data_IF_551640492863
#
_entry.id   IF_551640492863
#
_cell.length_a   1.000
_cell.length_b   1.000
_cell.length_c   1.000
_cell.angle_alpha   90.00
_cell.angle_beta   90.00
_cell.angle_gamma   90.00
#
_symmetry.space_group_name_H-M   'P 1'
#
loop_
_entity.id
_entity.type
_entity.pdbx_description
1 polymer ?
#
# COMPACT_ATOMS: atom_id res chain seq x y z
N UNK A 1 0.15 26.05 -2.78
CA UNK A 1 -0.58 25.03 -3.40
C UNK A 1 -0.10 25.27 -4.89
N UNK A 2 -0.36 26.21 -5.86
CA UNK A 2 -0.32 25.98 -7.26
C UNK A 2 1.30 25.96 -7.22
N UNK A 3 2.33 26.72 -6.60
CA UNK A 3 3.89 26.38 -6.51
C UNK A 3 3.90 25.15 -6.64
N UNK A 4 3.67 24.44 -5.47
CA UNK A 4 4.30 23.02 -5.11
C UNK A 4 3.66 21.71 -6.59
N UNK A 5 2.72 22.16 -7.12
CA UNK A 5 1.96 21.38 -8.22
C UNK A 5 3.14 21.87 -9.18
N UNK A 6 3.90 22.72 -9.50
CA UNK A 6 4.50 22.66 -10.82
C UNK A 6 5.94 22.02 -10.03
N UNK A 7 6.19 22.02 -9.04
CA UNK A 7 7.51 21.18 -8.28
C UNK A 7 7.54 19.48 -8.70
N UNK A 8 5.78 18.91 -8.34
CA UNK A 8 5.42 18.25 -8.77
C UNK A 8 4.91 17.38 -9.70
N UNK A 9 4.92 18.13 -10.60
CA UNK A 9 4.45 18.30 -11.95
C UNK A 9 5.83 18.17 -12.99
N UNK A 10 7.18 18.39 -12.04
CA UNK A 10 8.31 18.57 -12.51
C UNK A 10 8.36 19.60 -13.35
N UNK A 11 7.74 20.62 -13.76
CA UNK A 11 7.86 21.86 -14.35
C UNK A 11 8.40 22.59 -13.81
N UNK A 12 8.67 22.64 -12.69
CA UNK A 12 9.73 23.47 -12.27
C UNK A 12 11.08 22.99 -11.27
N UNK A 13 12.23 22.29 -11.77
CA UNK A 13 13.23 22.01 -11.26
C UNK A 13 14.44 22.62 -11.80
N UNK A 14 15.18 21.67 -10.60
CA UNK A 14 16.54 22.56 -10.58
C UNK A 14 17.43 22.32 -12.33
N UNK A 15 18.31 23.02 -12.44
CA UNK A 15 19.04 23.16 -13.73
C UNK A 15 19.47 21.33 -14.34
N UNK A 16 20.38 20.93 -13.16
CA UNK A 16 21.32 19.98 -13.29
C UNK A 16 20.95 18.99 -12.59
N UNK A 17 19.77 18.34 -12.29
CA UNK A 17 19.28 17.38 -11.09
C UNK A 17 20.30 16.97 -10.02
N UNK A 18 21.12 18.49 -9.48
CA UNK A 18 21.74 18.58 -8.75
C UNK A 18 21.42 20.04 -7.49
N UNK A 19 19.68 19.89 -7.53
CA UNK A 19 19.18 20.93 -6.39
C UNK A 19 17.67 20.75 -6.30
N UNK A 20 17.78 21.21 -4.75
CA UNK A 20 16.02 20.60 -3.81
C UNK A 20 15.88 22.22 -4.07
N UNK A 21 14.49 22.31 -5.10
CA UNK A 21 13.65 23.44 -5.24
C UNK A 21 12.49 23.39 -3.96
N UNK A 22 12.65 24.23 -2.69
CA UNK A 22 11.76 24.23 -1.72
C UNK A 22 11.15 25.60 -1.82
N UNK A 23 9.40 25.62 -1.87
CA UNK A 23 8.47 26.51 -1.67
C UNK A 23 8.22 26.76 -0.51
N UNK A 24 8.09 28.02 0.05
CA UNK A 24 7.32 28.28 0.99
C UNK A 24 6.62 28.95 1.16
N UNK A 25 5.73 29.98 1.89
CA UNK A 25 4.77 30.99 2.31
C UNK A 25 5.32 31.73 3.94
N UNK A 26 5.35 32.40 3.42
CA UNK A 26 5.85 34.20 4.78
C UNK A 26 4.59 34.32 4.74
N UNK A 27 3.69 34.12 6.08
CA UNK A 27 2.27 34.80 6.21
C UNK A 27 2.23 36.17 6.49
N UNK A 28 2.89 36.26 6.91
CA UNK A 28 3.47 38.03 7.59
C UNK A 28 3.88 38.74 6.84
N UNK A 29 4.59 38.22 5.99
CA UNK A 29 4.91 39.20 4.89
C UNK A 29 4.60 39.12 3.28
N UNK A 30 3.35 38.35 3.52
CA UNK A 30 2.51 37.57 2.15
C UNK A 30 3.14 37.56 1.32
N UNK A 31 4.33 36.87 1.04
CA UNK A 31 5.16 36.20 0.29
C UNK A 31 5.51 34.80 0.19
N UNK A 32 5.54 34.16 -1.42
CA UNK A 32 6.31 32.69 -1.59
C UNK A 32 7.38 33.23 -1.69
N UNK A 33 8.21 32.24 -0.98
CA UNK A 33 9.82 31.74 -0.88
C UNK A 33 10.36 31.23 -1.76
N UNK A 34 10.82 31.21 -2.80
CA UNK A 34 11.31 30.03 -3.92
C UNK A 34 12.80 29.97 -3.29
N UNK A 35 13.33 29.00 -2.99
CA UNK A 35 14.92 28.53 -2.13
C UNK A 35 15.27 27.56 -3.19
N UNK A 36 16.59 27.80 -3.97
CA UNK A 36 17.05 26.40 -4.81
C UNK A 36 18.63 26.02 -3.71
N UNK A 37 18.28 24.88 -3.29
CA UNK A 37 19.69 24.57 -2.21
C UNK A 37 20.93 23.58 -3.26
N UNK A 38 21.96 24.06 -4.03
CA UNK A 38 22.59 23.12 -4.43
C UNK A 38 22.54 21.21 -3.96
N UNK A 39 22.54 20.30 -4.62
CA UNK A 39 23.39 19.54 -3.93
C UNK A 39 24.68 19.03 -4.27
N UNK A 40 25.30 18.20 -3.09
CA UNK A 40 26.76 18.02 -3.93
C UNK A 40 27.07 17.11 -4.36
N UNK A 41 26.96 16.83 -5.87
CA UNK A 41 27.65 16.10 -6.74
C UNK A 41 28.21 15.59 -6.50
N UNK A 42 28.98 15.26 -5.71
CA UNK A 42 29.69 13.70 -4.88
C UNK A 42 29.14 12.81 -4.00
N UNK A 43 27.63 13.11 -3.26
CA UNK A 43 27.14 12.24 -2.85
C UNK A 43 26.12 11.55 -3.60
N UNK A 44 25.51 10.06 -2.89
CA UNK A 44 24.59 9.83 -3.15
C UNK A 44 23.62 10.57 -3.18
N UNK A 45 22.49 9.65 -4.39
CA UNK A 45 21.23 10.97 -4.61
C UNK A 45 20.24 9.97 -4.46
N UNK A 46 18.98 10.68 -4.90
CA UNK A 46 17.67 10.31 -5.46
C UNK A 46 17.21 8.61 -4.77
N UNK A 47 17.14 8.37 -3.12
CA UNK A 47 17.71 6.83 -2.64
C UNK A 47 15.63 6.53 -3.45
N UNK A 48 16.08 5.26 -3.64
CA UNK A 48 14.68 3.87 -3.21
C UNK A 48 15.09 2.80 -2.21
N UNK A 49 13.60 2.91 -1.74
CA UNK A 49 13.03 3.78 -1.60
C UNK A 49 13.57 5.09 -0.96
N UNK A 50 12.36 6.07 -1.13
CA UNK A 50 12.90 7.54 -1.25
C UNK A 50 12.75 7.86 0.66
N UNK A 51 13.57 8.69 0.84
CA UNK A 51 13.66 9.19 2.49
C UNK A 51 12.56 9.45 2.93
N UNK A 52 12.11 8.93 4.41
CA UNK A 52 10.75 9.21 4.91
C UNK A 52 9.82 8.28 4.25
N UNK A 53 9.98 7.79 3.03
CA UNK A 53 9.01 6.80 2.79
C UNK A 53 8.59 5.74 4.00
N UNK A 54 7.10 5.83 3.92
CA UNK A 54 6.11 4.06 4.91
C UNK A 54 5.77 3.54 3.73
N UNK A 55 4.98 2.22 4.48
CA UNK A 55 4.80 1.38 3.66
C UNK A 55 5.56 0.24 2.88
N UNK A 56 6.70 0.46 2.79
CA UNK A 56 7.93 0.11 2.20
C UNK A 56 7.74 -1.70 2.71
N UNK A 57 7.34 -2.47 1.01
CA UNK A 57 7.79 -4.05 1.31
C UNK A 57 9.00 -4.26 2.10
N UNK A 58 8.71 -5.64 2.65
CA UNK A 58 9.99 -6.19 3.50
C UNK A 58 11.08 -6.58 2.52
N UNK A 59 10.76 -7.03 1.44
CA UNK A 59 12.19 -7.19 0.51
C UNK A 59 12.71 -6.08 -0.21
N UNK A 60 12.40 -5.08 -0.07
CA UNK A 60 12.90 -3.81 -0.45
C UNK A 60 14.26 -4.05 -0.95
N UNK A 61 14.93 -3.55 -1.64
CA UNK A 61 16.13 -3.26 -2.83
C UNK A 61 16.58 -1.95 -2.32
N UNK A 62 17.42 -1.47 -1.57
CA UNK A 62 18.13 0.10 -2.05
C UNK A 62 18.74 -0.13 -3.21
N UNK A 63 18.11 1.40 -3.61
CA UNK A 63 19.11 1.52 -4.83
C UNK A 63 19.67 3.58 -4.44
N UNK A 64 20.65 4.03 -5.70
CA UNK A 64 20.39 5.17 -5.71
C UNK A 64 21.05 6.04 -6.67
N UNK A 65 21.32 7.36 -7.24
CA UNK A 65 21.99 7.56 -7.99
C UNK A 65 23.92 7.51 -7.25
N UNK A 66 24.50 7.29 -7.85
CA UNK A 66 25.30 7.37 -7.28
C UNK A 66 25.98 8.81 -7.73
N UNK A 67 27.44 9.65 -7.11
CA UNK A 67 27.61 10.79 -7.15
C UNK A 67 28.81 10.84 -8.29
N UNK A 68 29.11 11.89 -9.11
CA UNK A 68 29.72 12.13 -10.58
C UNK A 68 31.47 11.99 -10.54
N UNK A 69 31.62 11.49 -9.06
CA UNK A 69 33.07 11.14 -9.23
C UNK A 69 33.28 9.80 -8.10
N UNK A 70 32.27 9.11 -8.20
CA UNK A 70 32.77 7.66 -7.72
C UNK A 70 33.13 6.72 -7.94
N UNK A 71 34.42 6.10 -7.94
CA UNK A 71 34.34 4.28 -7.90
C UNK A 71 34.13 3.73 -7.39
N UNK A 72 33.68 3.44 -6.28
CA UNK A 72 32.99 2.70 -5.58
C UNK A 72 32.13 3.38 -3.89
N UNK A 73 31.62 2.07 -3.57
CA UNK A 73 30.65 2.98 -2.63
C UNK A 73 30.77 2.42 -1.30
N UNK A 74 29.89 2.50 -0.20
CA UNK A 74 30.06 2.15 1.14
C UNK A 74 28.69 2.04 1.53
N UNK A 75 28.18 1.06 1.67
CA UNK A 75 26.51 1.31 2.55
C UNK A 75 26.02 0.82 3.92
N UNK A 76 25.93 2.06 4.77
CA UNK A 76 25.57 1.39 6.13
C UNK A 76 24.17 1.45 6.35
N UNK A 77 23.27 0.39 6.77
CA UNK A 77 22.20 -0.26 6.93
C UNK A 77 22.08 -0.70 8.53
N UNK A 78 20.73 -0.47 9.26
CA UNK A 78 20.71 -0.63 10.66
C UNK A 78 19.10 0.39 10.82
N UNK A 79 18.97 0.07 12.38
CA UNK A 79 17.62 0.53 12.81
C UNK A 79 18.17 1.57 13.89
N UNK A 80 19.53 1.51 14.12
CA UNK A 80 19.77 2.54 15.00
C UNK A 80 20.28 4.13 13.78
N UNK A 81 19.88 4.89 14.02
CA UNK A 81 20.07 6.25 13.15
C UNK A 81 21.46 7.05 13.84
N UNK A 82 22.05 6.69 14.91
CA UNK A 82 23.21 7.16 15.00
C UNK A 82 24.30 6.46 14.67
N UNK A 83 23.98 5.06 14.81
CA UNK A 83 24.89 3.83 14.40
C UNK A 83 25.03 4.28 13.26
N UNK A 84 24.53 4.29 12.29
CA UNK A 84 24.40 4.25 11.06
C UNK A 84 24.92 5.88 10.46
N UNK A 85 24.49 6.73 11.06
CA UNK A 85 25.17 8.17 10.69
C UNK A 85 26.66 8.47 11.57
N UNK A 86 26.99 7.80 12.36
CA UNK A 86 28.38 7.61 12.65
C UNK A 86 29.59 6.52 12.41
N UNK A 87 29.06 5.65 11.95
CA UNK A 87 29.82 4.41 11.11
C UNK A 87 30.57 4.69 10.09
N UNK A 88 31.47 4.58 10.55
CA UNK A 88 33.15 4.00 9.24
C UNK A 88 33.79 3.41 9.19
N UNK A 89 34.26 3.03 8.26
CA UNK A 89 35.12 1.44 7.47
C UNK A 89 36.07 0.99 8.92
N UNK A 90 36.65 1.78 9.74
CA UNK A 90 37.24 1.56 10.51
C UNK A 90 36.50 1.19 11.92
N UNK A 91 35.62 2.22 11.98
CA UNK A 91 34.14 1.66 13.23
C UNK A 91 33.32 1.48 12.56
N UNK A 92 32.37 0.25 12.33
CA UNK A 92 31.42 -0.04 11.39
C UNK A 92 30.49 -0.44 12.19
N UNK A 93 30.47 -0.19 13.36
CA UNK A 93 29.31 -0.83 14.37
C UNK A 93 28.39 -1.46 14.08
N UNK A 94 28.84 -2.40 13.45
CA UNK A 94 27.42 -3.35 12.66
C UNK A 94 26.51 -3.00 11.86
N UNK A 95 26.31 -2.42 11.25
CA UNK A 95 25.92 -1.60 10.11
C UNK A 95 26.62 -1.47 8.91
N UNK A 96 27.80 -1.33 8.76
CA UNK A 96 28.84 -1.31 6.99
C UNK A 96 28.18 -3.05 6.83
N UNK A 97 27.26 -2.96 5.86
CA UNK A 97 26.73 -3.82 4.92
C UNK A 97 27.20 -4.10 3.63
N UNK A 98 27.90 -3.25 3.08
CA UNK A 98 28.64 -3.11 1.89
C UNK A 98 29.67 -2.40 1.83
N UNK A 99 31.07 -2.45 1.44
CA UNK A 99 32.19 -2.21 1.66
C UNK A 99 32.57 -2.27 -0.33
N UNK A 100 32.95 -1.30 -0.43
CA UNK A 100 33.65 -1.39 -1.87
C UNK A 100 32.98 -1.37 -3.18
N UNK A 101 31.05 -1.06 -3.60
CA UNK A 101 30.54 -1.95 -3.98
C UNK A 101 31.09 -1.36 -5.25
N UNK A 102 30.56 -1.57 -6.74
CA UNK A 102 30.85 -1.05 -7.77
C UNK A 102 28.76 -0.54 -8.57
N UNK A 103 28.04 -1.11 -7.57
CA UNK A 103 26.63 -1.48 -8.54
C UNK A 103 26.25 -0.34 -6.84
N UNK A 104 25.20 0.47 -8.08
CA UNK A 104 24.09 1.21 -6.81
C UNK A 104 23.03 0.55 -6.54
N UNK A 105 23.26 -0.18 -5.90
CA UNK A 105 22.06 -0.85 -4.97
C UNK A 105 22.91 -2.37 -4.10
N UNK A 106 21.97 -2.65 -2.85
CA UNK A 106 22.24 -3.39 -2.06
C UNK A 106 20.64 -4.03 -1.59
N UNK A 107 21.14 -5.28 -1.28
CA UNK A 107 19.60 -5.90 -1.00
C UNK A 107 19.95 -6.70 -0.09
N UNK A 108 18.85 -6.88 1.20
CA UNK A 108 19.66 -6.96 2.51
C UNK A 108 19.16 -7.61 2.42
N UNK A 109 20.03 -8.56 3.40
CA UNK A 109 20.05 -10.52 3.69
C UNK A 109 18.99 -10.98 4.11
N UNK A 110 18.16 -10.15 4.84
CA UNK A 110 16.69 -10.77 5.49
C UNK A 110 15.79 -10.03 5.34
N UNK A 111 14.94 -11.12 5.00
CA UNK A 111 13.62 -9.61 5.07
C UNK A 111 13.23 -9.30 6.22
N UNK A 112 12.79 -7.69 5.78
CA UNK A 112 12.84 -6.27 6.54
C UNK A 112 11.87 -6.93 8.06
N UNK A 113 11.89 -6.29 9.00
CA UNK A 113 11.47 -6.64 10.24
C UNK A 113 9.49 -5.69 9.99
N UNK A 114 8.64 -5.98 9.97
CA UNK A 114 7.43 -5.58 10.17
C UNK A 114 7.16 -4.14 10.53
N UNK A 115 6.81 -2.97 10.74
CA UNK A 115 6.58 -1.92 11.26
C UNK A 115 8.08 -1.11 11.58
N UNK A 116 9.21 -1.86 11.22
CA UNK A 116 10.56 -1.06 11.53
C UNK A 116 11.07 -0.37 11.05
N UNK A 117 11.08 0.84 11.59
CA UNK A 117 12.40 2.23 10.63
C UNK A 117 13.74 1.56 10.46
N UNK A 118 13.78 1.50 9.34
CA UNK A 118 15.32 1.56 8.93
C UNK A 118 16.01 2.74 8.62
N UNK A 119 17.61 2.93 8.80
CA UNK A 119 18.19 4.32 8.20
C UNK A 119 19.43 3.34 7.39
N UNK A 120 19.40 4.45 6.61
CA UNK A 120 21.01 3.84 5.99
C UNK A 120 21.59 4.89 5.19
N UNK A 121 22.48 4.72 4.38
CA UNK A 121 23.89 5.91 4.25
C UNK A 121 24.34 5.25 3.16
N UNK A 122 24.90 6.01 2.85
CA UNK A 122 25.82 5.74 1.27
C UNK A 122 27.19 6.38 1.31
N UNK A 123 28.19 5.89 1.47
CA UNK A 123 29.74 6.87 0.78
C UNK A 123 29.81 6.58 0.21
N UNK A 124 30.30 7.37 -0.61
CA UNK A 124 31.14 7.44 -2.22
C UNK A 124 32.52 7.56 -2.10
N UNK A 125 32.95 6.61 -2.68
CA UNK A 125 34.89 6.65 -2.75
C UNK A 125 34.98 6.82 -3.70
N UNK A 126 36.55 7.44 -3.90
CA UNK A 126 37.11 7.37 -4.89
C UNK A 126 38.58 7.52 -4.23
N UNK A 127 39.26 6.50 -4.60
CA UNK A 127 40.94 6.54 -4.10
C UNK A 127 41.90 7.46 -4.39
N UNK A 128 41.95 8.41 -5.89
CA UNK A 128 42.21 8.54 -6.32
C UNK A 128 42.33 10.91 -5.79
N UNK A 129 40.71 10.61 -4.79
CA UNK A 129 40.75 11.53 -4.68
C UNK A 129 41.11 12.36 -3.33
N UNK A 130 41.76 12.78 -2.74
CA UNK A 130 42.15 13.77 -1.19
C UNK A 130 41.16 13.69 -0.59
N UNK A 131 39.88 14.13 -0.52
CA UNK A 131 38.80 13.81 0.83
C UNK A 131 37.87 13.26 0.25
N UNK A 132 38.05 11.64 -0.22
CA UNK A 132 37.41 10.52 -0.35
C UNK A 132 37.31 9.89 1.07
N UNK A 133 36.85 8.81 1.78
CA UNK A 133 35.53 9.47 1.40
C UNK A 133 34.21 10.02 1.59
N UNK A 134 33.77 10.00 1.03
CA UNK A 134 32.64 11.33 1.06
C UNK A 134 31.17 11.03 1.64
N UNK A 135 31.22 11.53 2.61
CA UNK A 135 29.69 10.70 3.67
C UNK A 135 28.72 11.12 3.47
N UNK A 136 27.48 10.14 3.02
CA UNK A 136 26.58 10.36 2.37
C UNK A 136 25.51 10.76 3.20
N UNK A 137 24.48 11.43 2.64
CA UNK A 137 23.17 11.69 3.71
C UNK A 137 22.35 10.82 4.63
N UNK A 138 21.68 10.56 5.41
CA UNK A 138 21.33 9.65 6.00
C UNK A 138 19.83 9.88 5.84
N UNK A 139 19.26 8.59 5.50
CA UNK A 139 17.90 7.99 4.48
C UNK A 139 17.31 7.21 5.42
N UNK A 140 16.28 7.17 6.08
CA UNK A 140 15.25 5.95 6.38
C UNK A 140 13.91 5.49 5.81
N UNK A 141 13.56 4.74 5.99
CA UNK A 141 12.00 4.29 5.84
C UNK A 141 11.52 3.70 6.53
N UNK A 142 10.12 3.23 6.52
CA UNK A 142 9.29 2.58 7.72
C UNK A 142 8.82 0.93 7.05
N UNK A 143 8.89 0.26 7.01
CA UNK A 143 8.10 -1.29 6.83
C UNK A 143 6.89 -1.19 6.81
N UNK A 144 5.94 -2.13 6.25
CA UNK A 144 4.44 -1.92 5.91
C UNK A 144 4.02 -3.30 7.53
N UNK A 145 3.49 -2.47 8.10
CA UNK A 145 2.69 -3.33 9.37
C UNK A 145 1.72 -4.26 8.93
N UNK A 146 1.18 -4.46 8.25
CA UNK A 146 0.41 -5.41 7.55
C UNK A 146 0.66 -6.72 6.72
N UNK A 147 -0.28 -7.18 6.58
CA UNK A 147 -0.31 -8.60 5.63
C UNK A 147 -1.29 -8.25 4.74
N UNK A 148 -1.07 -8.67 2.99
CA UNK A 148 -1.75 -8.22 2.20
C UNK A 148 -2.61 -9.36 2.39
N UNK A 149 -4.05 -9.02 2.34
CA UNK A 149 -4.91 -9.90 1.78
C UNK A 149 -5.41 -10.11 0.10
N UNK A 150 -5.62 -9.05 -0.27
CA UNK A 150 -5.95 -8.34 -1.69
C UNK A 150 -5.64 -7.09 -1.38
N UNK A 151 -4.89 -6.84 -2.58
CA UNK A 151 -4.50 -5.19 -3.21
C UNK A 151 -5.15 -5.01 -4.18
N UNK A 152 -5.82 -6.09 -4.97
CA UNK A 152 -6.44 -6.14 -6.23
C UNK A 152 -5.46 -5.14 -7.54
N UNK A 153 -4.10 -5.74 -7.50
CA UNK A 153 -3.12 -5.22 -8.29
C UNK A 153 -3.12 -6.78 -9.50
N UNK A 154 -3.33 -7.49 -8.89
CA UNK A 154 -3.46 -8.76 -9.77
C UNK A 154 -4.21 -9.24 -10.89
N UNK A 155 -5.06 -8.72 -10.59
CA UNK A 155 -6.60 -8.89 -11.92
C UNK A 155 -6.45 -8.20 -12.85
N UNK A 156 -6.90 -8.15 -14.10
CA UNK A 156 -7.02 -7.97 -15.45
C UNK A 156 -8.28 -8.46 -16.07
N UNK A 157 -8.27 -8.22 -17.42
CA UNK A 157 -9.75 -8.11 -18.23
C UNK A 157 -9.76 -9.62 -18.91
N UNK A 158 -8.24 -10.72 -18.62
CA UNK A 158 -8.39 -11.97 -19.35
C UNK A 158 -7.94 -13.12 -18.02
N UNK A 159 -9.03 -14.17 -19.03
CA UNK A 159 -8.80 -15.61 -18.13
C UNK A 159 -6.75 -15.61 -17.84
N UNK A 160 -6.62 -16.16 -16.52
CA UNK A 160 -7.63 -16.49 -15.66
C UNK A 160 -8.23 -15.52 -14.26
N UNK A 161 -7.20 -14.04 -14.71
CA UNK A 161 -7.42 -13.46 -13.95
C UNK A 161 -8.42 -12.36 -13.93
N UNK A 162 -9.52 -12.80 -14.06
CA UNK A 162 -10.71 -11.95 -13.80
C UNK A 162 -11.45 -11.71 -12.60
N UNK A 163 -11.67 -10.75 -12.23
CA UNK A 163 -11.61 -10.67 -10.30
C UNK A 163 -13.18 -11.89 -10.11
N UNK A 164 -13.62 -12.08 -10.96
CA UNK A 164 -14.81 -13.48 -10.06
C UNK A 164 -14.42 -14.75 -10.36
N UNK A 165 -13.24 -15.05 -11.05
CA UNK A 165 -12.28 -16.45 -10.86
C UNK A 165 -11.72 -16.53 -9.33
N UNK A 166 -11.29 -15.51 -8.32
CA UNK A 166 -11.09 -14.97 -7.25
C UNK A 166 -12.20 -14.96 -6.01
N UNK A 167 -13.16 -13.73 -6.65
CA UNK A 167 -13.80 -12.95 -5.68
C UNK A 167 -15.80 -13.91 -6.43
N UNK A 168 -15.55 -14.65 -5.54
CA UNK A 168 -17.02 -15.74 -6.67
C UNK A 168 -18.22 -14.64 -6.13
N UNK A 169 -19.16 -14.31 -7.01
CA UNK A 169 -20.05 -13.79 -6.93
C UNK A 169 -21.55 -14.48 -7.16
N UNK A 170 -22.37 -13.41 -7.21
CA UNK A 170 -23.92 -14.10 -7.97
C UNK A 170 -23.92 -14.27 -9.07
N UNK A 171 -23.31 -13.97 -10.08
CA UNK A 171 -23.69 -13.91 -11.52
C UNK A 171 -24.29 -15.72 -11.83
N UNK A 172 -25.71 -15.23 -12.64
CA UNK A 172 -26.77 -16.47 -12.45
C UNK A 172 -26.79 -17.41 -11.48
N UNK A 173 -26.81 -17.01 -10.25
CA UNK A 173 -27.31 -17.67 -8.79
C UNK A 173 -28.09 -16.81 -9.03
N UNK A 174 -29.85 -17.07 -8.49
CA UNK A 174 -31.08 -16.15 -8.32
C UNK A 174 -31.63 -15.46 -7.11
N UNK A 175 -30.08 -16.06 -5.90
CA UNK A 175 -30.62 -15.93 -4.70
C UNK A 175 -29.82 -14.99 -4.07
N UNK A 176 -28.49 -14.35 -4.69
CA UNK A 176 -27.23 -13.63 -4.79
C UNK A 176 -27.31 -12.48 -6.17
N UNK A 177 -27.24 -11.30 -5.29
CA UNK A 177 -27.41 -10.34 -6.14
C UNK A 177 -26.39 -9.36 -6.18
N UNK A 178 -25.09 -10.27 -6.29
CA UNK A 178 -23.91 -9.63 -6.17
C UNK A 178 -23.44 -9.88 -7.54
N UNK A 179 -22.55 -9.01 -8.66
CA UNK A 179 -21.43 -8.90 -9.23
C UNK A 179 -20.02 -8.47 -8.59
N UNK A 180 -19.43 -8.89 -9.15
CA UNK A 180 -18.05 -8.22 -8.91
C UNK A 180 -17.29 -7.98 -10.12
N UNK A 181 -16.72 -6.67 -10.06
CA UNK A 181 -16.20 -5.91 -11.16
C UNK A 181 -17.27 -5.20 -12.07
N UNK A 182 -17.01 -4.48 -12.89
CA UNK A 182 -18.38 -3.57 -13.97
C UNK A 182 -18.83 -4.96 -14.98
N UNK A 183 -19.73 -4.44 -15.06
CA UNK A 183 -20.57 -5.34 -15.50
C UNK A 183 -20.51 -5.21 -17.48
N UNK A 184 -20.24 -5.92 -18.63
CA UNK A 184 -20.05 -5.72 -19.75
C UNK A 184 -19.54 -4.22 -19.89
N UNK A 185 -18.09 -4.04 -19.54
CA UNK A 185 -17.36 -2.61 -20.41
C UNK A 185 -16.99 -3.19 -21.51
N UNK A 186 -16.69 -1.91 -22.38
CA UNK A 186 -16.51 -0.89 -22.97
C UNK A 186 -15.17 -1.44 -23.47
N UNK A 187 -14.41 -2.47 -23.75
CA UNK A 187 -12.99 -2.21 -23.84
C UNK A 187 -12.27 -1.53 -25.36
N UNK A 188 -13.47 -1.34 -26.27
CA UNK A 188 -12.97 -0.30 -27.41
C UNK A 188 -12.93 1.19 -27.10
N UNK A 189 -13.71 1.60 -25.96
CA UNK A 189 -13.68 2.63 -25.39
C UNK A 189 -12.45 3.09 -23.97
N UNK A 190 -12.23 1.74 -23.64
CA UNK A 190 -11.07 1.40 -22.32
C UNK A 190 -11.37 1.22 -21.39
N UNK A 191 -12.78 0.69 -21.19
CA UNK A 191 -13.20 0.12 -20.01
C UNK A 191 -12.45 -1.34 -19.80
N UNK A 192 -12.91 -1.39 -18.46
CA UNK A 192 -12.16 -2.56 -17.72
C UNK A 192 -13.12 -3.11 -16.90
N UNK A 193 -12.90 -4.47 -16.13
CA UNK A 193 -13.67 -5.01 -15.19
C UNK A 193 -13.71 -4.35 -14.31
N UNK A 194 -12.39 -4.31 -13.56
CA UNK A 194 -11.70 -3.42 -12.33
C UNK A 194 -11.74 -1.62 -12.93
N UNK A 195 -11.43 -1.25 -12.01
CA UNK A 195 -11.61 0.35 -11.45
C UNK A 195 -10.67 0.98 -11.16
N UNK A 196 -10.08 1.98 -12.22
CA UNK A 196 -8.91 2.03 -12.23
C UNK A 196 -8.61 3.87 -11.86
N UNK A 197 -9.79 4.42 -11.71
CA UNK A 197 -10.26 5.92 -11.53
C UNK A 197 -10.16 6.36 -9.75
N UNK A 198 -10.97 5.35 -9.35
CA UNK A 198 -11.66 5.43 -8.14
C UNK A 198 -10.55 4.49 -6.81
N UNK A 199 -9.71 4.86 -6.86
CA UNK A 199 -8.59 3.92 -6.07
C UNK A 199 -8.03 4.16 -4.63
N UNK A 200 -7.61 3.36 -4.23
CA UNK A 200 -7.32 4.23 -3.14
C UNK A 200 -5.81 3.47 -2.84
N UNK A 201 -5.20 2.67 -3.10
CA UNK A 201 -3.53 2.60 -3.51
C UNK A 201 -3.52 2.40 -4.89
N UNK A 202 -2.06 1.55 -5.31
CA UNK A 202 -1.86 1.18 -6.52
C UNK A 202 -2.84 1.87 -7.78
N UNK A 203 -2.93 0.86 -8.77
CA UNK A 203 -3.82 1.34 -9.76
C UNK A 203 -5.17 0.83 -10.03
N UNK A 204 -5.58 -0.55 -9.31
CA UNK A 204 -7.01 -0.71 -9.46
C UNK A 204 -7.59 -1.49 -8.12
N UNK A 205 -9.16 -1.00 -7.89
CA UNK A 205 -9.52 -1.15 -6.74
C UNK A 205 -11.05 -2.01 -7.30
N UNK A 206 -11.80 -3.03 -6.50
CA UNK A 206 -12.50 -4.16 -7.13
C UNK A 206 -14.03 -3.07 -6.82
N UNK A 207 -14.66 -2.89 -8.14
CA UNK A 207 -16.27 -2.82 -7.98
C UNK A 207 -17.55 -3.68 -7.74
N UNK A 208 -18.14 -3.54 -6.57
CA UNK A 208 -19.00 -4.57 -6.37
C UNK A 208 -20.42 -4.27 -6.14
N UNK A 209 -21.19 -4.66 -7.75
CA UNK A 209 -22.35 -4.22 -7.37
C UNK A 209 -23.49 -5.03 -6.81
N UNK A 210 -24.52 -4.56 -5.81
CA UNK A 210 -25.53 -5.50 -4.93
C UNK A 210 -26.72 -5.20 -5.66
N UNK A 211 -27.43 -5.99 -6.03
CA UNK A 211 -28.71 -5.94 -6.00
C UNK A 211 -29.64 -6.74 -5.26
N UNK A 212 -30.11 -6.30 -3.65
CA UNK A 212 -30.74 -6.74 -2.77
C UNK A 212 -32.55 -7.16 -2.85
N UNK A 213 -32.73 -6.94 -4.32
CA UNK A 213 -34.00 -7.67 -4.47
C UNK A 213 -34.52 -8.75 -4.39
N UNK A 214 -33.32 -9.66 -4.50
CA UNK A 214 -33.41 -11.22 -3.98
C UNK A 214 -32.94 -11.35 -2.54
N UNK A 215 -33.10 -10.61 -2.03
CA UNK A 215 -32.67 -10.60 -0.45
C UNK A 215 -31.39 -10.31 -0.05
N UNK A 216 -30.05 -10.88 -0.42
CA UNK A 216 -28.58 -10.76 -0.51
C UNK A 216 -27.62 -10.71 -1.21
N UNK A 217 -26.95 -9.88 -1.21
CA UNK A 217 -25.58 -9.67 -2.25
C UNK A 217 -24.19 -10.18 -1.60
N UNK A 218 -23.65 -11.23 -1.94
CA UNK A 218 -22.18 -11.52 -1.70
C UNK A 218 -21.27 -11.74 -2.54
N UNK A 219 -19.91 -11.47 -2.57
CA UNK A 219 -18.65 -11.32 -2.77
C UNK A 219 -17.90 -12.73 -2.19
N UNK A 220 -17.38 -13.91 -2.71
CA UNK A 220 -16.92 -14.42 -1.75
C UNK A 220 -15.13 -14.94 -2.13
N UNK A 221 -14.31 -14.41 -1.32
CA UNK A 221 -12.53 -15.17 -1.71
C UNK A 221 -12.66 -16.15 -1.26
N UNK A 222 -12.41 -17.88 -1.38
CA UNK A 222 -11.77 -19.10 -0.87
C UNK A 222 -10.31 -19.05 -1.03
N UNK A 223 -9.51 -19.34 0.25
CA UNK A 223 -8.15 -19.29 0.71
C UNK A 223 -7.35 -20.79 0.43
N UNK A 224 -7.33 -21.18 -0.54
CA UNK A 224 -6.25 -22.29 -0.68
C UNK A 224 -5.32 -22.79 -0.38
N UNK A 225 -4.37 -22.21 -0.03
CA UNK A 225 -2.76 -22.42 0.54
C UNK A 225 -3.45 -22.23 2.28
N UNK A 226 -2.17 -23.14 3.15
CA UNK A 226 -2.36 -22.67 4.47
C UNK A 226 -1.69 -21.55 5.24
N UNK A 227 -0.99 -20.73 4.06
CA UNK A 227 -0.14 -19.18 4.89
C UNK A 227 -1.33 -18.06 4.21
N UNK A 228 -2.20 -18.43 3.37
CA UNK A 228 -3.76 -17.12 3.76
C UNK A 228 -4.67 -17.75 4.27
N UNK A 229 -4.58 -18.85 4.89
CA UNK A 229 -5.24 -19.63 5.45
C UNK A 229 -5.27 -18.99 6.86
N UNK A 230 -4.43 -18.05 7.02
CA UNK A 230 -3.79 -18.06 8.86
C UNK A 230 -4.08 -16.67 8.52
N UNK A 231 -5.06 -16.37 9.66
CA UNK A 231 -5.14 -15.10 10.20
C UNK A 231 -4.66 -14.50 11.33
N UNK A 232 -3.60 -15.71 11.80
CA UNK A 232 -2.72 -15.36 13.07
C UNK A 232 -1.60 -14.92 12.52
N UNK A 233 -0.79 -15.04 11.47
CA UNK A 233 0.46 -15.11 11.25
C UNK A 233 0.67 -13.67 11.44
N UNK A 234 2.11 -13.74 11.68
CA UNK A 234 3.07 -12.63 11.94
C UNK A 234 2.24 -11.66 13.31
N UNK A 235 1.71 -12.63 13.59
CA UNK A 235 1.04 -11.95 15.10
C UNK A 235 -0.06 -10.60 14.55
N UNK A 236 -0.79 -10.93 13.60
CA UNK A 236 -2.01 -9.67 13.18
C UNK A 236 -3.09 -9.83 13.95
N UNK A 237 -3.91 -9.17 14.39
CA UNK A 237 -4.76 -8.68 14.81
C UNK A 237 -6.28 -8.47 14.57
N UNK A 238 -6.19 -7.60 13.73
CA UNK A 238 -6.97 -6.43 12.62
C UNK A 238 -7.12 -7.13 11.34
N UNK A 239 -8.16 -7.32 10.58
CA UNK A 239 -8.64 -7.20 9.38
C UNK A 239 -9.34 -5.73 9.19
N UNK A 240 -8.59 -5.24 8.02
CA UNK A 240 -8.78 -4.21 7.58
C UNK A 240 -8.92 -3.74 6.36
N UNK A 241 -10.38 -3.54 5.69
CA UNK A 241 -10.21 -3.07 4.06
C UNK A 241 -10.79 -1.50 3.87
N UNK A 242 -9.87 -1.17 2.49
CA UNK A 242 -11.21 0.11 2.41
C UNK A 242 -12.31 0.13 1.89
N UNK A 243 -13.07 0.96 1.55
CA UNK A 243 -14.66 0.92 0.59
C UNK A 243 -14.67 2.63 0.36
N UNK A 244 -15.22 3.10 -0.88
CA UNK A 244 -16.07 3.76 -1.33
C UNK A 244 -17.55 3.54 -2.04
N UNK A 245 -18.09 4.36 -1.51
CA UNK A 245 -19.47 4.02 -1.84
C UNK A 245 -19.47 5.49 -2.37
N UNK A 246 -20.94 5.09 -2.84
CA UNK A 246 -21.25 6.30 -4.18
C UNK A 246 -22.92 6.80 -3.58
N UNK A 247 -23.34 8.15 -3.92
CA UNK A 247 -24.18 8.95 -3.72
C UNK A 247 -24.96 8.89 -3.87
N UNK A 248 -25.63 7.73 -5.27
CA UNK A 248 -26.53 7.46 -5.40
C UNK A 248 -27.49 6.16 -4.84
N UNK A 249 -26.77 5.41 -4.14
CA UNK A 249 -26.49 3.99 -3.46
C UNK A 249 -28.10 4.24 -2.90
N UNK A 250 -28.07 3.10 -3.18
CA UNK A 250 -29.69 2.79 -1.62
C UNK A 250 -28.76 2.22 -0.32
N UNK A 251 -29.56 2.95 0.88
CA UNK A 251 -28.05 2.18 1.68
C UNK A 251 -29.11 0.67 2.14
N UNK A 252 -27.86 0.23 2.06
CA UNK A 252 -27.60 -1.46 3.08
C UNK A 252 -26.75 -1.84 4.06
N UNK A 253 -27.22 -2.93 4.84
CA UNK A 253 -26.12 -3.28 5.84
C UNK A 253 -24.86 -3.91 5.05
N UNK A 254 -23.87 -3.06 5.19
CA UNK A 254 -22.39 -4.14 4.61
C UNK A 254 -21.97 -4.74 5.97
N UNK A 255 -21.51 -5.88 5.63
CA UNK A 255 -20.71 -6.75 6.36
C UNK A 255 -19.73 -7.48 5.41
N UNK A 256 -18.50 -7.98 6.80
CA UNK A 256 -17.53 -8.95 6.08
C UNK A 256 -18.41 -10.43 6.93
N UNK A 257 -18.18 -11.56 6.37
CA UNK A 257 -18.09 -12.90 7.06
C UNK A 257 -17.01 -13.57 6.99
N UNK A 258 -16.56 -14.24 7.81
CA UNK A 258 -15.23 -15.48 7.61
C UNK A 258 -16.17 -16.87 7.62
N UNK A 259 -15.26 -17.69 6.90
CA UNK A 259 -16.34 -19.03 7.13
C UNK A 259 -17.82 -19.61 6.58
N UNK A 260 -18.19 -18.34 6.12
CA UNK A 260 -19.86 -17.88 5.80
C UNK A 260 -20.91 -17.78 6.96
N UNK A 261 -19.86 -18.13 8.43
CA UNK A 261 -21.01 -17.99 9.46
C UNK A 261 -20.73 -16.91 9.97
N UNK A 262 -19.41 -16.61 10.56
CA UNK A 262 -19.11 -15.73 11.38
C UNK A 262 -18.72 -14.16 10.54
N UNK A 263 -20.27 -13.17 11.14
CA UNK A 263 -20.73 -11.92 10.53
C UNK A 263 -19.90 -10.49 11.36
N UNK A 264 -19.95 -9.91 10.65
CA UNK A 264 -19.18 -8.59 11.77
C UNK A 264 -19.76 -7.53 10.50
N UNK A 265 -21.08 -6.91 11.66
CA UNK A 265 -21.79 -5.24 9.96
C UNK A 265 -20.81 -3.86 10.14
N UNK A 266 -20.59 -4.02 9.32
CA UNK A 266 -20.65 -2.20 9.67
C UNK A 266 -21.46 -1.59 10.40
N UNK A 267 -20.92 -0.61 11.18
CA UNK A 267 -21.65 -0.19 12.43
C UNK A 267 -22.12 1.29 11.42
N UNK A 268 -21.69 1.63 10.56
CA UNK A 268 -22.17 2.96 9.94
C UNK A 268 -23.29 2.05 8.61
N UNK A 269 -24.51 2.25 8.80
CA UNK A 269 -25.78 1.80 7.96
C UNK A 269 -25.67 2.69 6.54
N UNK A 270 -24.92 3.64 6.59
CA UNK A 270 -24.83 4.06 5.26
C UNK A 270 -23.68 4.39 4.75
N UNK A 271 -23.14 3.23 4.75
CA UNK A 271 -21.26 2.86 4.69
C UNK A 271 -21.51 3.28 3.41
N UNK A 272 -22.42 2.46 2.37
CA UNK A 272 -22.23 2.44 0.96
C UNK A 272 -22.50 3.94 0.00
N UNK A 273 -23.19 4.94 0.88
CA UNK A 273 -23.32 6.30 0.35
C UNK A 273 -22.04 6.86 0.72
N UNK A 274 -21.41 6.49 1.34
CA UNK A 274 -19.91 7.63 1.91
C UNK A 274 -18.77 7.84 0.56
N UNK A 275 -18.61 8.71 0.09
CA UNK A 275 -17.65 8.94 -1.31
C UNK A 275 -16.65 9.65 -0.89
N UNK A 276 -15.74 8.79 0.01
CA UNK A 276 -14.71 8.92 0.35
C UNK A 276 -14.08 7.88 0.34
N UNK A 277 -12.94 7.58 0.31
CA UNK A 277 -12.09 6.12 1.06
C UNK A 277 -12.11 6.14 2.19
N UNK A 278 -12.73 4.84 2.82
CA UNK A 278 -12.95 4.95 4.42
C UNK A 278 -12.28 3.77 4.90
N UNK A 279 -11.82 3.89 5.96
CA UNK A 279 -10.92 2.66 6.57
C UNK A 279 -12.04 2.12 7.78
N UNK A 280 -11.81 0.52 7.16
CA UNK A 280 -12.81 -0.49 8.11
C UNK A 280 -11.86 -1.14 8.96
N UNK A 281 -11.47 -0.99 9.91
CA UNK A 281 -10.78 -2.30 10.89
C UNK A 281 -11.86 -2.75 11.52
N UNK A 282 -11.70 -4.24 11.41
CA UNK A 282 -12.38 -5.60 12.15
C UNK A 282 -11.34 -6.01 13.06
N UNK A 283 -11.74 -5.92 14.68
CA UNK A 283 -10.87 -7.07 15.25
C UNK A 283 -11.23 -8.25 14.86
N UNK A 284 -9.83 -9.04 14.61
CA UNK A 284 -10.10 -10.53 14.02
C UNK A 284 -11.17 -11.59 15.50
N UNK A 285 -10.56 -11.04 16.86
CA UNK A 285 -11.41 -11.57 18.25
C UNK A 285 -12.89 -11.59 18.00
N UNK A 286 -13.20 -11.09 16.96
CA UNK A 286 -15.14 -10.37 16.60
C UNK A 286 -15.88 -11.71 16.28
N UNK A 287 -14.81 -12.41 15.15
CA UNK A 287 -14.77 -13.65 14.58
C UNK A 287 -14.78 -14.76 15.11
N UNK A 288 -13.19 -14.68 16.03
CA UNK A 288 -13.50 -15.91 16.98
C UNK A 288 -13.96 -16.16 18.20
N UNK A 289 -14.26 -14.92 18.71
CA UNK A 289 -16.20 -14.95 19.82
C UNK A 289 -17.35 -16.03 18.81
N UNK A 290 -17.55 -15.68 17.84
CA UNK A 290 -17.90 -16.61 16.94
C UNK A 290 -18.06 -17.55 16.23
N UNK A 291 -16.71 -18.42 16.94
CA UNK A 291 -16.17 -19.75 16.75
C UNK A 291 -15.05 -20.18 15.55
N UNK A 292 -14.55 -18.81 15.02
CA UNK A 292 -13.84 -19.17 13.92
C UNK A 292 -12.17 -19.62 14.45
N UNK A 293 -11.73 -20.77 14.02
CA UNK A 293 -10.58 -20.87 13.94
C UNK A 293 -9.40 -19.84 13.03
N UNK A 294 -8.70 -18.90 13.55
CA UNK A 294 -8.34 -18.13 12.90
C UNK A 294 -6.92 -18.23 12.25
N UNK A 295 -6.13 -19.34 12.73
CA UNK A 295 -5.23 -20.47 12.19
C UNK A 295 -5.84 -20.90 10.84
N UNK A 296 -6.84 -21.37 10.41
CA UNK A 296 -7.74 -22.06 9.19
C UNK A 296 -9.04 -21.18 8.86
N UNK A 297 -8.75 -20.37 8.52
CA UNK A 297 -10.29 -19.24 7.49
C UNK A 297 -9.89 -20.19 6.06
N UNK A 298 -11.06 -20.14 5.87
CA UNK A 298 -11.25 -21.03 4.05
C UNK A 298 -12.02 -20.04 3.48
N UNK A 299 -12.53 -19.03 3.74
CA UNK A 299 -13.45 -18.18 2.88
C UNK A 299 -13.10 -17.02 3.78
N UNK A 300 -13.74 -15.76 3.13
CA UNK A 300 -13.68 -14.08 3.31
C UNK A 300 -14.92 -13.78 2.40
N UNK A 301 -15.77 -13.13 2.76
CA UNK A 301 -17.17 -12.59 2.25
C UNK A 301 -17.33 -11.27 2.20
N UNK A 302 -17.60 -10.41 1.30
CA UNK A 302 -18.06 -8.63 1.53
C UNK A 302 -19.61 -9.28 1.46
N UNK A 303 -20.52 -8.64 1.82
CA UNK A 303 -21.90 -8.39 1.88
C UNK A 303 -23.01 -7.58 2.05
N UNK A 304 -23.80 -7.34 1.32
CA UNK A 304 -24.88 -6.15 1.84
C UNK A 304 -26.04 -7.10 1.79
N UNK A 305 -26.75 -6.42 3.12
CA UNK A 305 -28.34 -6.96 3.36
C UNK A 305 -28.19 -7.31 4.66
N UNK A 306 -29.38 -8.23 4.99
CA UNK A 306 -28.82 -9.01 6.59
C UNK A 306 -28.82 -10.55 6.25
N UNK A 307 -27.91 -10.89 6.34
CA UNK A 307 -27.68 -12.22 6.15
C UNK A 307 -27.97 -13.55 7.05
N UNK A 308 -28.29 -12.91 8.20
CA UNK A 308 -29.36 -13.77 8.72
C UNK A 308 -30.85 -14.19 8.94
N UNK A 309 -31.21 -12.79 7.79
CA UNK A 309 -32.82 -12.79 7.45
C UNK A 309 -32.53 -12.28 6.23
N UNK A 310 -32.50 -12.78 5.22
CA UNK A 310 -32.02 -12.17 3.78
C UNK A 310 -33.62 -11.68 3.25
N UNK A 311 -33.66 -10.32 3.02
CA UNK A 311 -34.94 -9.56 2.84
C UNK A 311 -34.64 -8.65 1.88
N UNK A 312 -35.72 -8.09 1.23
CA UNK A 312 -35.64 -7.44 -0.38
C UNK A 312 -35.20 -6.44 0.16
N UNK A 313 -34.54 -5.28 -0.52
CA UNK A 313 -33.46 -4.31 -0.10
C UNK A 313 -33.34 -3.53 -1.56
N UNK A 314 -32.33 -2.51 -1.09
CA UNK A 314 -31.68 -1.59 -2.28
C UNK A 314 -30.80 -2.31 -3.35
N UNK A 315 -30.47 -1.52 -4.09
CA UNK A 315 -29.26 -1.86 -4.90
C UNK A 315 -28.09 -0.31 -5.29
N UNK A 316 -27.18 -0.94 -5.63
CA UNK A 316 -26.12 0.16 -5.81
C UNK A 316 -24.74 -0.58 -5.90
N UNK A 317 -23.65 0.02 -5.77
CA UNK A 317 -22.07 -0.11 -6.07
C UNK A 317 -21.29 0.16 -4.96
N UNK A 318 -19.94 -0.34 -4.98
CA UNK A 318 -19.11 0.06 -3.52
C UNK A 318 -17.91 -0.36 -4.15
N UNK A 319 -16.82 0.51 -4.36
CA UNK A 319 -15.62 0.16 -4.37
C UNK A 319 -14.70 -0.54 -3.32
N UNK A 320 -14.19 -1.50 -3.24
CA UNK A 320 -13.26 -2.13 -2.42
C UNK A 320 -11.95 -2.04 -2.62
N UNK A 321 -10.93 -1.70 -1.59
CA UNK A 321 -9.41 -1.67 -1.79
C UNK A 321 -8.65 -2.33 -0.73
N UNK A 322 -7.27 -2.66 -1.06
CA UNK A 322 -5.95 -2.75 0.11
C UNK A 322 -7.06 -3.66 1.52
N UNK A 323 -7.44 -5.29 1.22
CA UNK A 323 -8.07 -6.18 2.38
C UNK A 323 -6.35 -6.45 3.08
N UNK A 324 -6.05 -6.00 4.01
CA UNK A 324 -5.17 -6.14 4.82
C UNK A 324 -5.31 -6.78 6.34
N UNK A 325 -4.29 -7.71 7.04
CA UNK A 325 -3.95 -7.91 8.02
C UNK A 325 -3.37 -7.19 8.78
N UNK A 326 -3.43 -6.20 10.14
CA UNK A 326 -2.42 -5.62 10.68
C UNK A 326 -2.00 -6.19 12.03
N UNK A 327 -0.81 -6.01 12.17
CA UNK A 327 -0.54 -5.75 13.93
C UNK A 327 -0.77 -5.08 14.69
N UNK A 328 -0.58 -5.18 16.02
CA UNK A 328 -1.68 -4.34 17.13
C UNK A 328 0.07 -3.10 16.88
#
# INVERSE_FOLDING_TARGET
>A
EIVNQYIDNGWMIAYDDFGVVNVDYDVDANQTIITATPLDPRLAQKPTPESGAVDVARDAVLSWKPGIYVDTQNVYFGTDANDVNEATVDDPRGVLVGQSLAGASYTPDNILDFGQTYYWRVDEVNDTEPNSPWKGKLWNFTVVNYVVVDDFEDYNDYPPNEIWNTWIDGYGIPTNGATAGYPNPDFVAGEHYMEDDIVHSGLLSMPVFYDNSVGISEVTRTFTSSTMKNFTREGVVTLTLFYYGVEDNDAEQMYVALNGNAVVNNEDRNAALVTEWTQWNIPLQEFADQGVNLSNVNSMTIGFGNKANPTAGGQGHVFFDDIRLYRP
#
